data_IF_111440613817
#
_entry.id   IF_111440613817
#
_cell.length_a   1.000
_cell.length_b   1.000
_cell.length_c   1.000
_cell.angle_alpha   90.00
_cell.angle_beta   90.00
_cell.angle_gamma   90.00
#
_symmetry.space_group_name_H-M   'P 1'
#
loop_
_entity.id
_entity.type
_entity.pdbx_description
1 polymer ?
#
# COMPACT_ATOMS: atom_id res chain seq x y z
N UNK A 1 -42.09 4.10 71.69
CA UNK A 1 -43.33 3.45 70.83
C UNK A 1 -42.70 4.55 69.42
N UNK A 2 -42.83 2.95 68.22
CA UNK A 2 -42.43 2.66 66.65
C UNK A 2 -43.48 3.62 65.98
N UNK A 3 -43.09 4.17 64.94
CA UNK A 3 -43.87 4.65 63.34
C UNK A 3 -44.31 5.99 63.15
N UNK A 4 -44.49 5.96 61.80
CA UNK A 4 -43.90 5.15 60.67
C UNK A 4 -42.77 6.21 59.42
N UNK A 5 -42.76 5.49 58.80
CA UNK A 5 -41.99 5.86 57.09
C UNK A 5 -42.52 6.36 56.56
N UNK A 6 -42.09 7.21 55.96
CA UNK A 6 -42.56 8.24 55.02
C UNK A 6 -41.99 7.42 53.26
N UNK A 7 -42.78 7.05 52.68
CA UNK A 7 -42.87 6.09 51.79
C UNK A 7 -42.12 6.96 50.80
N UNK A 8 -41.34 6.05 49.53
CA UNK A 8 -40.92 6.39 48.27
C UNK A 8 -41.42 6.52 47.04
N UNK A 9 -41.30 8.45 46.82
CA UNK A 9 -42.31 8.74 45.62
C UNK A 9 -41.54 7.56 44.31
N UNK A 10 -42.15 6.68 44.08
CA UNK A 10 -41.09 6.37 42.63
C UNK A 10 -41.69 7.55 41.70
N UNK A 11 -40.13 7.40 41.35
CA UNK A 11 -39.92 8.72 40.18
C UNK A 11 -40.79 8.18 39.00
N UNK A 12 -41.26 8.98 38.14
CA UNK A 12 -42.28 9.00 37.61
C UNK A 12 -41.10 8.36 36.18
N UNK A 13 -41.28 6.89 35.73
CA UNK A 13 -40.67 6.73 34.36
C UNK A 13 -41.41 7.47 33.22
N UNK A 14 -40.93 8.19 32.99
CA UNK A 14 -40.87 9.27 32.08
C UNK A 14 -40.35 8.37 30.85
N UNK A 15 -41.21 8.08 29.77
CA UNK A 15 -40.87 7.76 28.43
C UNK A 15 -39.99 8.53 28.19
N UNK A 16 -38.63 8.41 27.54
CA UNK A 16 -37.63 9.42 27.03
C UNK A 16 -38.93 9.79 25.42
N UNK A 17 -38.76 11.03 25.11
CA UNK A 17 -39.73 11.29 23.64
C UNK A 17 -39.01 10.45 22.60
N UNK A 18 -40.31 9.63 22.15
CA UNK A 18 -39.10 9.24 20.67
C UNK A 18 -38.77 9.80 19.93
N UNK A 19 -37.91 10.25 19.45
CA UNK A 19 -37.48 11.32 18.38
C UNK A 19 -38.19 10.67 16.69
N UNK A 20 -39.11 12.14 16.98
CA UNK A 20 -39.95 11.48 15.79
C UNK A 20 -39.31 11.76 14.40
N UNK A 21 -38.24 12.42 14.25
CA UNK A 21 -37.25 12.24 12.90
C UNK A 21 -35.65 11.15 13.85
N UNK A 22 -35.75 9.84 12.77
CA UNK A 22 -34.58 9.57 13.24
C UNK A 22 -33.27 10.05 12.16
N UNK A 23 -32.58 10.49 12.42
CA UNK A 23 -32.05 11.69 10.93
C UNK A 23 -31.27 10.28 10.20
N UNK A 24 -31.30 10.56 9.11
CA UNK A 24 -30.83 9.08 7.59
C UNK A 24 -29.36 9.35 8.17
N UNK A 25 -28.42 8.32 7.71
CA UNK A 25 -27.04 8.28 7.82
C UNK A 25 -26.54 9.13 6.81
N UNK A 26 -25.62 9.95 6.98
CA UNK A 26 -24.86 10.81 6.49
C UNK A 26 -23.65 10.10 5.82
N UNK A 27 -23.47 9.90 4.05
CA UNK A 27 -22.54 9.34 3.08
C UNK A 27 -21.43 10.42 2.92
N UNK A 28 -20.51 9.82 3.69
CA UNK A 28 -19.16 10.65 2.83
C UNK A 28 -18.43 9.71 1.90
N UNK A 29 -19.13 10.08 0.07
CA UNK A 29 -18.81 9.25 -1.09
C UNK A 29 -17.99 10.05 -1.60
N UNK A 30 -17.42 9.28 -2.62
CA UNK A 30 -16.37 9.79 -3.79
C UNK A 30 -17.84 10.77 -5.15
N UNK A 31 -17.50 11.64 -4.78
CA UNK A 31 -17.80 13.22 -6.09
C UNK A 31 -16.89 12.54 -7.41
N UNK A 32 -17.11 13.82 -8.21
CA UNK A 32 -16.83 14.05 -9.79
C UNK A 32 -15.63 13.87 -9.76
N UNK A 33 -14.75 14.62 -8.90
CA UNK A 33 -13.33 14.83 -8.85
C UNK A 33 -12.57 13.45 -8.39
N UNK A 34 -12.99 12.87 -7.32
CA UNK A 34 -12.36 11.36 -7.01
C UNK A 34 -12.61 10.31 -7.90
N UNK A 35 -13.57 10.65 -8.71
CA UNK A 35 -14.26 9.27 -9.64
C UNK A 35 -13.38 9.17 -10.93
N UNK A 36 -13.58 10.96 -11.76
CA UNK A 36 -12.49 10.73 -12.51
C UNK A 36 -10.84 10.59 -12.03
N UNK A 37 -10.46 11.11 -11.19
CA UNK A 37 -9.35 10.57 -10.73
C UNK A 37 -8.42 9.30 -10.91
N UNK A 38 -9.83 8.09 -10.24
CA UNK A 38 -9.75 6.87 -9.78
C UNK A 38 -9.38 6.66 -12.11
N UNK A 39 -10.48 6.74 -12.89
CA UNK A 39 -10.33 6.54 -13.85
C UNK A 39 -9.12 6.87 -14.65
N UNK A 40 -8.24 8.25 -14.69
CA UNK A 40 -6.80 8.68 -15.66
C UNK A 40 -5.48 8.18 -14.47
N UNK A 41 -6.06 7.28 -13.03
CA UNK A 41 -4.99 6.84 -12.48
C UNK A 41 -4.96 5.56 -13.29
N UNK A 42 -5.90 4.61 -13.51
CA UNK A 42 -6.30 3.46 -14.15
C UNK A 42 -5.61 3.76 -15.42
N UNK A 43 -6.21 4.80 -16.39
CA UNK A 43 -5.80 4.77 -17.69
C UNK A 43 -3.91 5.08 -17.95
N UNK A 44 -3.48 5.76 -16.77
CA UNK A 44 -2.23 5.92 -16.48
C UNK A 44 -0.93 4.77 -16.19
N UNK A 45 -1.56 3.60 -15.44
CA UNK A 45 -1.22 2.29 -14.96
C UNK A 45 -1.46 1.80 -16.22
N UNK A 46 -2.24 1.64 -17.15
CA UNK A 46 -2.39 0.72 -18.19
C UNK A 46 -1.41 1.40 -19.51
N UNK A 47 -1.06 2.18 -19.68
CA UNK A 47 -0.39 3.28 -20.28
C UNK A 47 1.25 2.66 -20.05
N UNK A 48 1.39 2.88 -18.45
CA UNK A 48 2.77 2.28 -17.85
C UNK A 48 3.03 1.47 -18.14
N UNK A 49 2.24 -0.01 -17.74
CA UNK A 49 2.24 -1.33 -18.24
C UNK A 49 3.14 -2.06 -19.63
N UNK A 50 1.92 -1.38 -20.60
CA UNK A 50 2.07 -1.04 -21.82
C UNK A 50 3.54 -0.71 -22.34
N UNK A 51 4.22 0.05 -21.76
CA UNK A 51 5.21 0.81 -22.08
C UNK A 51 6.26 -0.02 -21.39
N UNK A 52 6.29 -0.60 -19.63
CA UNK A 52 6.97 -1.16 -19.38
C UNK A 52 7.49 -2.90 -20.24
N UNK A 53 6.36 -3.24 -20.27
CA UNK A 53 6.34 -4.51 -21.36
C UNK A 53 7.04 -4.55 -22.68
N UNK A 54 6.81 -3.55 -23.67
CA UNK A 54 7.54 -3.12 -24.60
C UNK A 54 8.86 -2.68 -24.12
N UNK A 55 9.41 -2.30 -23.37
CA UNK A 55 10.21 -1.60 -23.08
C UNK A 55 11.78 -3.26 -22.66
N UNK A 56 11.00 -4.25 -22.31
CA UNK A 56 11.13 -5.40 -21.78
C UNK A 56 11.35 -6.23 -23.17
N UNK A 57 10.59 -6.89 -24.36
CA UNK A 57 10.25 -7.51 -25.41
C UNK A 57 11.89 -7.77 -26.23
N UNK A 58 12.70 -6.73 -26.43
CA UNK A 58 14.46 -7.13 -26.52
C UNK A 58 15.04 -7.64 -25.48
N UNK A 59 14.20 -8.01 -24.58
CA UNK A 59 15.38 -8.08 -23.43
C UNK A 59 15.81 -9.69 -23.17
N UNK A 60 17.05 -10.59 -22.98
CA UNK A 60 17.16 -11.22 -22.69
C UNK A 60 16.02 -11.80 -21.40
N UNK A 61 15.81 -13.74 -21.45
CA UNK A 61 14.93 -14.09 -20.26
C UNK A 61 15.89 -13.40 -18.59
N UNK A 62 16.87 -13.72 -18.69
CA UNK A 62 17.65 -13.49 -17.35
C UNK A 62 18.07 -12.19 -17.05
N UNK A 63 18.07 -10.97 -17.68
CA UNK A 63 18.21 -10.09 -17.37
C UNK A 63 16.76 -8.79 -17.43
N UNK A 64 15.53 -9.66 -17.57
CA UNK A 64 14.06 -8.93 -17.70
C UNK A 64 13.70 -9.06 -16.50
N UNK A 65 14.02 -9.52 -15.17
CA UNK A 65 13.53 -9.40 -14.21
C UNK A 65 12.88 -8.27 -13.65
N UNK A 66 13.16 -6.86 -13.62
CA UNK A 66 13.20 -5.94 -13.31
C UNK A 66 11.33 -5.43 -14.07
N UNK A 67 12.04 -5.77 -15.50
CA UNK A 67 11.19 -5.17 -16.20
C UNK A 67 9.85 -5.65 -16.16
N UNK A 68 9.67 -6.93 -15.39
CA UNK A 68 8.83 -8.18 -15.13
C UNK A 68 8.23 -7.49 -14.16
N UNK A 69 8.88 -6.96 -12.82
CA UNK A 69 8.50 -6.69 -11.25
C UNK A 69 7.53 -5.58 -11.67
N UNK A 70 8.45 -4.49 -12.49
CA UNK A 70 7.83 -3.59 -12.65
C UNK A 70 6.38 -3.08 -13.14
N UNK A 71 6.19 -4.16 -14.52
CA UNK A 71 5.05 -4.26 -15.42
C UNK A 71 4.02 -4.96 -14.52
N UNK A 72 4.32 -5.72 -13.68
CA UNK A 72 3.67 -6.35 -12.78
C UNK A 72 3.01 -5.77 -11.71
N UNK A 73 3.81 -4.65 -10.86
CA UNK A 73 3.26 -3.23 -10.25
C UNK A 73 1.84 -2.97 -10.89
N UNK A 74 2.38 -2.07 -12.02
CA UNK A 74 1.71 -1.42 -12.64
C UNK A 74 0.36 -1.94 -13.39
N UNK A 75 0.39 -3.61 -13.53
CA UNK A 75 -0.93 -4.06 -14.33
C UNK A 75 -1.79 -4.49 -12.27
N UNK A 76 -1.27 -4.86 -11.66
CA UNK A 76 -1.95 -4.73 -10.37
C UNK A 76 -2.82 -3.85 -9.66
N UNK A 77 -2.00 -2.59 -9.74
CA UNK A 77 -2.76 -1.13 -9.96
C UNK A 77 -3.65 -0.75 -10.55
N UNK A 78 -3.40 -1.08 -11.96
CA UNK A 78 -3.89 -0.95 -13.10
C UNK A 78 -5.76 -1.57 -12.58
N UNK A 79 -5.00 -2.65 -12.22
CA UNK A 79 -7.03 -3.91 -11.99
C UNK A 79 -7.58 -3.10 -10.86
N UNK A 80 -6.28 -2.57 -9.68
CA UNK A 80 -6.87 -2.14 -8.30
C UNK A 80 -7.76 -0.46 -8.68
N UNK A 81 -7.05 0.08 -9.80
CA UNK A 81 -7.94 0.96 -9.61
C UNK A 81 -9.26 0.80 -10.70
N UNK A 82 -9.07 -0.13 -11.60
CA UNK A 82 -10.44 -0.25 -12.46
C UNK A 82 -11.81 -0.84 -11.47
N UNK A 83 -11.02 -1.49 -10.08
CA UNK A 83 -12.19 -2.41 -9.15
C UNK A 83 -12.46 -0.99 -8.33
N UNK A 84 -11.99 -0.03 -7.68
CA UNK A 84 -11.81 1.08 -7.49
C UNK A 84 -12.99 2.15 -7.89
N UNK A 85 -12.73 2.21 -9.54
CA UNK A 85 -13.42 3.58 -9.99
C UNK A 85 -14.44 2.27 -10.61
N UNK A 86 -14.90 1.39 -10.91
CA UNK A 86 -16.06 0.50 -10.69
C UNK A 86 -17.45 0.20 -9.85
N UNK A 87 -16.78 0.88 -8.52
CA UNK A 87 -17.08 0.37 -7.31
C UNK A 87 -16.97 -0.75 -6.32
N UNK A 88 -16.40 -1.84 -7.16
CA UNK A 88 -15.94 -3.28 -6.42
C UNK A 88 -14.79 -3.73 -5.59
N UNK A 89 -14.30 -2.63 -5.50
CA UNK A 89 -13.04 -2.24 -4.66
C UNK A 89 -13.36 -1.54 -3.20
N UNK A 90 -14.81 -1.19 -2.90
CA UNK A 90 -15.23 0.31 -2.05
C UNK A 90 -16.16 -0.83 -1.02
N UNK A 91 -16.10 -0.34 0.19
CA UNK A 91 -17.11 -0.63 1.45
C UNK A 91 -17.41 0.83 1.95
N UNK A 92 -18.72 0.45 2.55
CA UNK A 92 -19.15 2.01 3.59
C UNK A 92 -18.89 0.93 5.10
N UNK A 93 -18.24 2.45 5.80
CA UNK A 93 -17.75 1.87 7.11
C UNK A 93 -18.92 3.08 8.09
N UNK A 94 -20.33 2.68 8.89
CA UNK A 94 -20.99 3.33 9.13
C UNK A 94 -20.40 3.66 10.46
N UNK A 95 -20.55 4.54 11.28
CA UNK A 95 -19.85 5.08 12.62
C UNK A 95 -20.92 5.88 13.31
N UNK A 96 -21.59 6.13 14.37
CA UNK A 96 -21.69 7.43 15.70
C UNK A 96 -20.66 8.26 15.78
N UNK A 97 -21.39 9.23 15.17
CA UNK A 97 -20.50 10.21 15.77
C UNK A 97 -20.97 11.41 16.57
N UNK A 98 -20.38 12.03 17.62
CA UNK A 98 -21.15 13.09 18.49
C UNK A 98 -20.67 14.43 17.94
N UNK A 99 -20.77 15.44 17.61
CA UNK A 99 -21.17 16.93 17.72
C UNK A 99 -21.35 17.57 19.21
N UNK A 100 -20.15 17.67 19.64
CA UNK A 100 -20.27 18.87 20.61
C UNK A 100 -19.97 20.29 20.56
N UNK A 101 -21.04 21.12 21.53
CA UNK A 101 -21.50 22.19 21.18
C UNK A 101 -21.36 22.75 22.13
N UNK A 102 -21.03 23.91 22.55
CA UNK A 102 -20.55 24.91 24.00
C UNK A 102 -21.99 25.58 24.51
N UNK A 103 -22.90 25.42 23.57
CA UNK A 103 -24.25 26.50 24.68
C UNK A 103 -25.75 25.49 23.98
N UNK A 104 -25.67 24.48 22.95
CA UNK A 104 -26.54 23.37 22.84
C UNK A 104 -26.04 21.65 23.44
N UNK A 105 -27.13 21.16 23.34
CA UNK A 105 -27.10 19.73 23.74
C UNK A 105 -26.38 18.85 22.85
N UNK A 106 -25.42 18.47 22.78
CA UNK A 106 -24.85 17.56 21.76
C UNK A 106 -25.87 16.64 20.90
N UNK A 107 -25.48 16.50 19.39
CA UNK A 107 -26.42 15.62 19.01
C UNK A 107 -25.26 14.35 18.03
N UNK A 108 -25.65 13.55 17.89
CA UNK A 108 -25.05 12.46 17.66
C UNK A 108 -25.56 11.75 16.23
N UNK A 109 -25.19 11.72 15.31
CA UNK A 109 -25.60 11.14 13.85
C UNK A 109 -24.70 10.00 13.70
N UNK A 110 -25.29 9.50 12.57
CA UNK A 110 -24.33 8.42 12.10
C UNK A 110 -23.72 8.78 10.76
N UNK A 111 -22.49 8.54 10.42
CA UNK A 111 -21.47 8.75 9.38
C UNK A 111 -20.75 7.75 8.85
N UNK A 112 -20.98 7.50 7.68
CA UNK A 112 -21.07 6.60 6.76
C UNK A 112 -19.99 7.07 5.57
N UNK A 113 -18.66 6.15 6.09
CA UNK A 113 -17.62 6.75 5.02
C UNK A 113 -17.58 5.55 4.53
N UNK A 114 -16.73 6.16 2.80
CA UNK A 114 -16.32 5.14 1.81
C UNK A 114 -14.70 4.20 2.30
N UNK A 115 -14.85 3.47 2.56
CA UNK A 115 -13.22 2.40 2.48
C UNK A 115 -13.14 1.64 1.20
N UNK A 116 -11.86 2.43 0.56
CA UNK A 116 -11.03 1.58 -0.41
C UNK A 116 -10.18 0.70 -0.39
N UNK A 117 -10.87 -0.06 0.19
CA UNK A 117 -10.01 -1.91 0.71
C UNK A 117 -9.24 -2.16 -0.40
N UNK A 118 -9.81 -1.80 -1.35
CA UNK A 118 -9.46 -2.41 -2.71
C UNK A 118 -7.37 -2.34 -2.95
N UNK A 119 -7.18 -0.67 -2.76
CA UNK A 119 -6.18 -0.13 -2.10
C UNK A 119 -5.59 -0.95 -1.70
N UNK A 120 -5.53 -1.60 -0.89
CA UNK A 120 -4.99 -2.46 0.32
C UNK A 120 -4.32 -3.35 0.19
N UNK A 121 -5.19 -3.92 -0.76
CA UNK A 121 -4.64 -5.63 -1.21
C UNK A 121 -3.44 -4.46 -2.54
N UNK A 122 -4.22 -3.94 -3.70
CA UNK A 122 -2.81 -3.28 -4.40
C UNK A 122 -1.56 -3.48 -3.60
N UNK A 123 -1.31 -2.61 -2.43
CA UNK A 123 -0.33 -2.47 -2.13
C UNK A 123 0.25 -3.53 -1.22
N UNK A 124 -0.41 -5.03 -0.78
CA UNK A 124 0.16 -5.68 0.03
C UNK A 124 0.63 -6.58 -0.96
N UNK A 125 0.32 -6.62 -2.67
CA UNK A 125 0.99 -7.12 -3.76
C UNK A 125 2.32 -6.34 -4.51
N UNK A 126 2.06 -5.09 -4.30
CA UNK A 126 3.17 -3.82 -4.58
C UNK A 126 3.99 -3.74 -3.97
N UNK A 127 3.65 -3.40 -2.72
CA UNK A 127 4.78 -3.52 -1.92
C UNK A 127 5.88 -4.12 -2.00
N UNK A 128 5.62 -5.30 -1.59
CA UNK A 128 6.67 -6.43 -1.74
C UNK A 128 7.40 -6.61 -3.32
N UNK A 129 6.79 -6.73 -4.36
CA UNK A 129 7.28 -6.10 -6.18
C UNK A 129 8.45 -5.15 -5.52
N UNK A 130 7.70 -4.06 -5.26
CA UNK A 130 8.96 -2.89 -5.01
C UNK A 130 10.29 -2.85 -4.06
N UNK A 131 9.90 -3.40 -3.15
CA UNK A 131 11.45 -3.54 -2.04
C UNK A 131 11.93 -5.25 -2.50
N UNK A 132 11.21 -6.20 -3.20
CA UNK A 132 12.62 -7.16 -3.88
C UNK A 132 13.33 -6.09 -5.07
N UNK A 133 12.74 -5.51 -6.19
CA UNK A 133 13.13 -5.00 -6.88
C UNK A 133 14.21 -4.07 -6.21
N UNK A 134 14.17 -3.13 -5.05
CA UNK A 134 15.13 -2.66 -4.58
C UNK A 134 15.90 -3.51 -3.80
N UNK A 135 16.02 -4.04 -3.10
CA UNK A 135 16.97 -5.10 -2.64
C UNK A 135 17.50 -6.19 -4.27
N UNK A 136 17.30 -6.74 -5.00
CA UNK A 136 18.07 -6.97 -5.63
C UNK A 136 19.10 -6.08 -6.34
N UNK A 137 18.79 -4.47 -6.28
CA UNK A 137 19.41 -3.24 -6.77
C UNK A 137 20.30 -3.45 -6.06
N UNK A 138 20.57 -3.87 -4.99
CA UNK A 138 21.29 -3.18 -3.80
C UNK A 138 22.53 -4.37 -3.20
N UNK A 139 21.83 -5.54 -3.74
CA UNK A 139 22.43 -7.28 -3.75
C UNK A 139 21.94 -7.49 -2.36
N UNK A 140 20.68 -7.23 -1.66
CA UNK A 140 20.53 -7.61 -0.24
C UNK A 140 20.39 -9.42 -0.05
N UNK A 141 20.50 -9.55 0.69
CA UNK A 141 20.73 -10.74 0.98
C UNK A 141 19.20 -11.68 1.00
N UNK A 142 19.12 -12.79 1.00
CA UNK A 142 17.76 -13.64 0.68
C UNK A 142 16.74 -13.98 1.67
N UNK A 143 17.61 -13.97 2.87
CA UNK A 143 17.18 -13.64 4.62
C UNK A 143 16.36 -12.32 4.63
N UNK A 144 17.54 -11.18 4.21
CA UNK A 144 16.60 -9.82 4.53
C UNK A 144 15.58 -8.98 3.59
N UNK A 145 15.74 -9.70 2.94
CA UNK A 145 14.44 -10.07 1.41
C UNK A 145 13.60 -10.14 2.01
N UNK A 146 13.71 -11.30 2.70
CA UNK A 146 11.97 -11.98 2.91
C UNK A 146 11.69 -11.29 3.88
N UNK A 147 12.04 -11.05 5.05
CA UNK A 147 11.87 -10.47 6.29
C UNK A 147 11.26 -8.90 5.74
N UNK A 148 12.12 -7.98 4.84
CA UNK A 148 10.88 -7.12 3.98
C UNK A 148 9.86 -7.43 3.63
N UNK A 149 10.17 -8.05 2.77
CA UNK A 149 8.69 -8.79 2.20
C UNK A 149 7.26 -8.82 3.46
N UNK A 150 7.73 -10.03 4.47
CA UNK A 150 6.95 -10.47 5.59
C UNK A 150 6.58 -8.99 5.89
N UNK A 151 7.74 -8.28 6.71
CA UNK A 151 7.19 -7.16 6.79
C UNK A 151 5.79 -6.09 5.88
N UNK A 152 6.04 -6.01 5.10
CA UNK A 152 5.29 -4.76 4.17
C UNK A 152 4.12 -5.57 4.22
N UNK A 153 4.27 -7.13 4.24
CA UNK A 153 2.79 -7.30 4.50
C UNK A 153 2.08 -7.40 5.15
N UNK A 154 2.71 -7.16 6.75
CA UNK A 154 2.18 -6.91 8.17
C UNK A 154 1.86 -5.39 7.94
N UNK A 155 2.54 -4.30 7.13
CA UNK A 155 2.46 -3.30 7.49
C UNK A 155 1.25 -3.02 6.69
N UNK A 156 0.76 -3.44 5.49
CA UNK A 156 -0.38 -2.86 5.09
C UNK A 156 -1.28 -3.50 5.15
N UNK A 157 -1.62 -5.11 5.55
CA UNK A 157 -2.15 -5.85 5.99
C UNK A 157 -3.07 -5.28 7.53
N UNK A 158 -2.21 -5.06 8.65
CA UNK A 158 -2.40 -4.02 9.86
C UNK A 158 -3.00 -2.04 9.18
N UNK A 159 -2.46 -2.00 8.23
CA UNK A 159 -3.14 -0.47 7.76
C UNK A 159 -4.50 -0.88 7.50
N UNK A 160 -4.45 -1.67 6.90
CA UNK A 160 -6.16 -2.23 6.32
C UNK A 160 -6.70 -2.79 7.30
N UNK A 161 -7.10 -3.34 8.47
CA UNK A 161 -7.44 -3.59 9.63
C UNK A 161 -7.61 -2.01 10.72
N UNK A 162 -6.85 -1.29 10.53
CA UNK A 162 -7.02 0.39 10.71
C UNK A 162 -7.75 0.54 10.08
N UNK A 163 -7.89 1.03 9.02
CA UNK A 163 -9.32 1.88 8.52
C UNK A 163 -10.73 0.86 8.08
N UNK A 164 -10.64 -0.11 8.98
CA UNK A 164 -12.06 -0.74 9.26
C UNK A 164 -11.97 -0.75 10.80
N UNK A 165 -11.50 0.03 11.78
CA UNK A 165 -11.20 0.12 13.33
C UNK A 165 -12.52 1.27 13.74
N UNK A 166 -12.92 1.03 14.47
CA UNK A 166 -13.87 2.40 15.20
C UNK A 166 -12.46 3.00 15.62
N UNK A 167 -14.03 4.78 15.07
CA UNK A 167 -13.31 6.19 15.74
C UNK A 167 -13.03 5.49 17.08
N UNK A 168 -12.17 6.80 17.53
CA UNK A 168 -11.79 6.61 18.57
C UNK A 168 -11.13 5.74 19.75
N UNK A 169 -11.22 4.47 19.06
CA UNK A 169 -11.07 3.25 19.78
C UNK A 169 -8.94 2.76 20.04
N UNK A 170 -9.10 2.44 20.63
CA UNK A 170 -7.22 2.23 21.31
C UNK A 170 -6.75 1.06 20.06
N UNK A 171 -8.09 -0.04 19.62
CA UNK A 171 -7.61 -1.04 18.60
C UNK A 171 -7.36 -0.28 17.62
N UNK A 172 -7.71 1.19 16.65
CA UNK A 172 -7.27 1.47 15.66
C UNK A 172 -6.47 2.36 15.64
N UNK A 173 -5.97 2.66 16.30
CA UNK A 173 -4.74 3.02 17.09
C UNK A 173 -3.34 2.38 17.12
N UNK A 174 -3.75 1.12 17.54
CA UNK A 174 -3.23 0.19 17.77
C UNK A 174 -2.36 -0.53 16.67
N UNK A 175 -3.46 -0.91 15.48
CA UNK A 175 -3.28 -0.96 14.50
C UNK A 175 -2.66 -0.40 13.57
N UNK A 176 -2.75 0.75 13.82
CA UNK A 176 -2.37 1.84 13.12
C UNK A 176 -0.22 1.55 13.31
N UNK A 177 0.09 1.71 14.66
CA UNK A 177 1.04 1.87 15.15
C UNK A 177 1.56 0.32 14.82
N UNK A 178 0.90 -0.60 14.82
CA UNK A 178 1.57 -1.75 14.02
C UNK A 178 2.59 -2.21 12.82
N UNK A 179 1.49 -0.88 11.91
CA UNK A 179 1.83 -0.45 10.42
C UNK A 179 2.96 0.02 10.21
N UNK A 180 2.76 1.24 11.06
CA UNK A 180 4.27 2.31 11.46
C UNK A 180 5.71 1.58 11.86
N UNK A 181 5.21 0.51 12.48
CA UNK A 181 6.32 -0.24 13.40
C UNK A 181 7.11 -1.64 12.00
N UNK A 182 6.06 -1.89 11.54
CA UNK A 182 6.71 -2.61 10.07
C UNK A 182 6.87 -2.02 9.39
N UNK A 183 6.96 -0.24 8.91
CA UNK A 183 7.13 0.72 8.02
C UNK A 183 8.50 0.45 8.08
N UNK A 184 9.24 0.92 9.89
CA UNK A 184 10.40 0.91 10.16
C UNK A 184 11.77 -0.08 10.57
N UNK A 185 10.60 -1.36 10.23
CA UNK A 185 11.31 -2.71 10.00
C UNK A 185 11.82 -2.85 8.77
N UNK A 186 10.35 -2.50 7.30
CA UNK A 186 11.52 -2.60 5.91
C UNK A 186 12.46 -1.27 5.83
N UNK A 187 12.14 -0.57 6.50
CA UNK A 187 13.59 0.63 6.28
C UNK A 187 14.69 0.11 6.71
N UNK A 188 14.47 -0.29 7.79
CA UNK A 188 15.93 -1.01 8.11
C UNK A 188 16.71 -2.07 7.35
N UNK A 189 15.52 -3.37 7.06
CA UNK A 189 16.37 -4.06 6.08
C UNK A 189 16.05 -3.84 4.84
N UNK A 190 15.77 -2.86 3.82
CA UNK A 190 15.96 -2.23 2.51
C UNK A 190 17.09 -1.01 2.67
N UNK A 191 16.42 0.13 3.17
CA UNK A 191 17.16 1.42 3.10
C UNK A 191 18.97 1.31 3.96
N UNK A 192 18.34 0.81 5.24
CA UNK A 192 20.22 0.58 5.89
C UNK A 192 20.98 -0.81 5.84
N UNK A 193 20.39 -1.73 5.81
CA UNK A 193 21.33 -2.63 5.51
C UNK A 193 21.45 -2.75 3.66
N UNK A 194 21.01 -2.42 2.73
CA UNK A 194 20.76 -2.50 1.56
C UNK A 194 21.93 -1.30 1.68
N UNK A 195 22.21 -0.10 2.11
CA UNK A 195 23.19 1.02 1.40
C UNK A 195 24.19 0.45 2.65
N UNK A 196 24.93 -0.51 3.50
CA UNK A 196 25.82 -1.16 3.37
C UNK A 196 26.09 -1.69 3.04
N UNK A 197 25.34 -2.96 2.26
CA UNK A 197 25.78 -3.83 0.77
C UNK A 197 26.05 -3.03 -0.40
N UNK A 198 25.67 -2.36 -0.61
CA UNK A 198 25.68 -1.98 -1.86
C UNK A 198 26.91 -1.00 -1.94
N UNK A 199 27.72 -0.46 -0.86
CA UNK A 199 29.20 0.54 -0.90
C UNK A 199 29.88 -0.34 -1.57
N UNK A 200 29.90 -1.96 -1.04
CA UNK A 200 31.00 -2.75 -1.81
C UNK A 200 30.61 -2.81 -3.57
N UNK A 201 29.37 -2.62 -4.01
CA UNK A 201 29.63 -2.52 -5.69
C UNK A 201 29.94 -1.25 -6.00
N UNK A 202 29.99 -0.58 -5.40
CA UNK A 202 31.05 1.29 -5.91
C UNK A 202 30.37 2.19 -6.09
N UNK A 203 31.05 3.09 -5.72
CA UNK A 203 30.05 4.68 -5.36
C UNK A 203 28.70 5.05 -6.45
N UNK A 204 28.99 4.81 -7.89
CA UNK A 204 28.04 5.12 -8.68
C UNK A 204 27.30 4.50 -8.19
N UNK A 205 26.92 3.22 -8.03
CA UNK A 205 25.67 2.12 -8.10
C UNK A 205 25.47 2.38 -6.58
N UNK A 206 26.05 2.83 -5.17
CA UNK A 206 25.53 3.17 -3.98
C UNK A 206 24.82 4.46 -4.03
N UNK A 207 24.97 5.51 -5.15
CA UNK A 207 24.48 6.35 -5.12
C UNK A 207 23.03 6.80 -6.29
N UNK A 208 22.78 5.59 -7.10
CA UNK A 208 21.53 5.02 -7.76
C UNK A 208 20.48 4.81 -6.38
N UNK A 209 21.51 3.41 -5.93
CA UNK A 209 20.07 3.12 -5.14
C UNK A 209 19.97 3.67 -3.47
N UNK A 210 20.74 4.51 -3.15
CA UNK A 210 20.11 5.71 -2.26
C UNK A 210 19.40 6.69 -2.98
N UNK A 211 19.22 6.74 -4.11
CA UNK A 211 18.60 8.28 -4.77
C UNK A 211 17.18 7.43 -4.81
N UNK A 212 17.45 5.95 -4.95
CA UNK A 212 15.73 5.51 -5.61
C UNK A 212 14.92 4.54 -4.30
N UNK A 213 15.80 4.39 -3.30
CA UNK A 213 15.85 4.20 -1.73
C UNK A 213 15.07 5.37 -1.31
N UNK A 214 15.72 6.49 -0.71
CA UNK A 214 15.16 7.69 -0.68
C UNK A 214 14.17 8.32 -1.01
N UNK A 215 13.62 8.02 -2.57
CA UNK A 215 12.01 8.05 -3.01
C UNK A 215 11.64 7.55 -2.41
N UNK A 216 11.56 6.42 -2.56
CA UNK A 216 10.64 5.26 -2.06
C UNK A 216 9.97 5.83 -0.29
N UNK A 217 11.31 5.46 0.17
CA UNK A 217 10.60 5.39 1.32
C UNK A 217 10.59 6.75 1.87
N UNK A 218 10.89 8.06 1.32
CA UNK A 218 9.95 9.71 1.72
C UNK A 218 8.80 9.94 1.16
N UNK A 219 8.10 9.36 -0.07
CA UNK A 219 6.94 9.12 -0.80
C UNK A 219 6.03 8.03 0.37
N UNK A 220 6.57 6.87 0.45
CA UNK A 220 5.84 6.23 1.61
C UNK A 220 5.77 6.66 2.83
N UNK A 221 6.23 7.53 3.40
CA UNK A 221 6.37 8.27 4.67
C UNK A 221 4.96 9.24 4.46
N UNK A 222 4.60 9.50 3.05
CA UNK A 222 3.47 10.49 3.26
C UNK A 222 2.19 9.87 3.33
N UNK A 223 1.95 8.46 2.71
CA UNK A 223 0.80 7.75 3.12
C UNK A 223 0.20 7.26 4.80
N UNK A 224 1.26 6.93 5.60
CA UNK A 224 0.41 6.68 6.52
C UNK A 224 0.11 8.32 7.55
N UNK A 225 0.67 9.34 6.81
CA UNK A 225 0.60 10.99 7.54
C UNK A 225 -0.95 11.48 6.58
N UNK A 226 -1.35 10.78 5.15
CA UNK A 226 -1.95 11.05 4.58
C UNK A 226 -3.58 10.31 5.07
N UNK A 227 -3.13 8.56 5.90
CA UNK A 227 -4.39 7.38 6.30
C UNK A 227 -4.40 8.80 7.56
N UNK A 228 -3.54 8.99 8.58
CA UNK A 228 -3.85 9.45 9.72
C UNK A 228 -4.96 10.84 9.72
N UNK A 229 -4.09 11.31 8.63
CA UNK A 229 -5.87 12.90 8.10
C UNK A 229 -6.95 12.27 8.15
N UNK A 230 -6.59 11.45 6.76
CA UNK A 230 -7.80 10.71 6.26
C UNK A 230 -8.82 9.70 6.81
N UNK A 231 -8.58 8.74 6.86
CA UNK A 231 -9.31 7.63 7.00
C UNK A 231 -9.04 7.30 8.92
N UNK A 232 -8.05 8.04 9.75
CA UNK A 232 -7.86 8.43 10.76
C UNK A 232 -8.42 9.18 11.66
N UNK A 233 -8.37 10.37 11.33
CA UNK A 233 -9.51 11.47 11.71
C UNK A 233 -10.11 12.19 11.22
N UNK A 234 -10.84 11.61 9.46
CA UNK A 234 -12.11 11.91 9.61
C UNK A 234 -11.90 13.47 8.80
N UNK A 235 -10.33 13.92 8.39
CA UNK A 235 -10.46 15.45 8.23
C UNK A 235 -10.45 16.19 6.93
N UNK A 236 -10.60 14.86 6.10
CA UNK A 236 -10.52 15.43 4.94
C UNK A 236 -11.83 14.79 4.25
N UNK A 237 -12.14 14.73 2.62
CA UNK A 237 -13.06 14.61 2.15
C UNK A 237 -12.45 12.93 1.17
N UNK A 238 -13.39 12.48 0.85
CA UNK A 238 -13.03 11.22 0.33
C UNK A 238 -12.60 11.59 -1.35
N UNK A 239 -12.99 12.10 -2.12
CA UNK A 239 -12.00 12.90 -2.87
C UNK A 239 -10.47 13.67 -2.90
N UNK A 240 -10.23 14.33 -1.39
CA UNK A 240 -8.91 14.60 -1.52
C UNK A 240 -7.93 13.14 -1.49
N UNK A 241 -8.42 12.17 -0.75
CA UNK A 241 -7.91 11.38 -0.51
C UNK A 241 -7.70 10.25 -1.76
N UNK A 242 -8.75 10.54 -2.17
CA UNK A 242 -8.42 9.49 -3.47
C UNK A 242 -7.45 10.59 -4.37
N UNK A 243 -7.34 11.86 -4.62
CA UNK A 243 -6.54 12.44 -5.36
C UNK A 243 -4.83 12.29 -4.49
N UNK A 244 -4.58 12.33 -3.49
CA UNK A 244 -3.32 11.85 -3.26
C UNK A 244 -2.78 10.80 -3.13
N UNK A 245 -3.78 9.86 -2.84
CA UNK A 245 -2.89 8.48 -2.81
C UNK A 245 -3.16 7.96 -4.45
N UNK A 246 -3.51 8.41 -5.48
CA UNK A 246 -2.87 8.79 -6.86
C UNK A 246 -1.80 9.10 -7.25
N UNK A 247 -1.97 10.32 -6.86
CA UNK A 247 -0.63 11.30 -7.06
C UNK A 247 0.37 10.47 -6.62
N UNK A 248 0.38 9.94 -5.47
CA UNK A 248 1.42 8.96 -4.69
C UNK A 248 2.12 7.49 -5.57
N UNK A 249 0.83 6.86 -5.70
CA UNK A 249 0.54 5.44 -6.72
C UNK A 249 1.89 5.91 -7.94
N UNK A 250 1.50 6.80 -8.75
CA UNK A 250 1.61 7.15 -10.00
C UNK A 250 3.35 7.36 -10.05
N UNK A 251 3.72 7.96 -8.85
CA UNK A 251 5.10 8.45 -8.73
C UNK A 251 5.56 7.29 -8.43
N UNK A 252 5.06 6.60 -7.11
CA UNK A 252 6.35 5.45 -6.28
C UNK A 252 6.11 4.13 -7.46
N UNK A 253 4.89 3.93 -8.77
CA UNK A 253 4.79 2.90 -9.26
C UNK A 253 5.43 3.23 -10.47
N UNK A 254 4.82 3.91 -11.00
CA UNK A 254 5.55 4.44 -12.45
C UNK A 254 6.74 5.14 -12.46
N UNK A 255 6.96 6.15 -11.92
CA UNK A 255 7.77 7.11 -11.91
C UNK A 255 8.88 6.57 -11.17
N UNK A 256 8.96 5.53 -10.17
CA UNK A 256 10.19 4.70 -9.74
C UNK A 256 10.18 4.05 -10.84
N UNK A 257 9.38 3.24 -11.41
CA UNK A 257 9.79 2.44 -12.59
C UNK A 257 10.23 2.60 -13.58
N UNK A 258 10.16 3.91 -14.23
CA UNK A 258 10.76 3.94 -15.22
C UNK A 258 12.26 4.90 -14.41
N UNK A 259 12.44 5.50 -13.45
CA UNK A 259 14.13 5.69 -13.24
C UNK A 259 14.86 4.53 -12.91
N UNK A 260 13.85 3.43 -12.42
CA UNK A 260 14.85 2.12 -12.32
C UNK A 260 15.24 1.42 -13.70
N UNK A 261 14.23 1.59 -14.41
CA UNK A 261 14.81 0.69 -15.34
C UNK A 261 15.75 1.86 -16.56
N UNK A 262 15.60 3.13 -16.07
CA UNK A 262 16.32 4.16 -16.99
C UNK A 262 18.51 3.46 -16.08
N UNK A 263 18.32 3.58 -14.99
CA UNK A 263 19.35 3.37 -14.41
C UNK A 263 19.97 2.08 -14.95
N UNK A 264 19.09 0.94 -14.73
CA UNK A 264 19.60 -0.60 -15.48
C UNK A 264 19.88 -0.71 -16.90
N UNK A 265 19.86 0.25 -17.93
CA UNK A 265 20.07 0.64 -19.07
C UNK A 265 21.26 0.99 -18.96
N UNK A 266 21.65 2.34 -18.46
CA UNK A 266 22.96 3.19 -18.27
C UNK A 266 24.01 2.51 -16.71
N UNK A 267 24.04 1.48 -16.30
CA UNK A 267 24.91 0.67 -15.19
C UNK A 267 24.56 -1.08 -15.30
N UNK A 268 24.98 -1.38 -16.24
CA UNK A 268 25.70 -2.79 -16.54
C UNK A 268 25.81 -3.19 -15.08
N UNK A 269 26.47 -2.98 -14.45
CA UNK A 269 27.23 -3.79 -12.71
C UNK A 269 25.67 -3.68 -11.88
N UNK A 270 24.62 -3.00 -12.16
CA UNK A 270 23.50 -3.09 -10.98
C UNK A 270 22.25 -4.25 -11.92
N UNK A 271 22.76 -5.12 -12.98
CA UNK A 271 21.85 -5.99 -13.49
C UNK A 271 21.99 -7.05 -12.71
N UNK A 272 21.09 -7.80 -12.26
CA UNK A 272 21.22 -9.54 -11.79
C UNK A 272 21.15 -10.03 -13.07
N UNK A 273 21.60 -11.21 -13.39
CA UNK A 273 21.95 -12.11 -14.40
C UNK A 273 20.93 -13.25 -13.63
N UNK A 274 20.00 -13.34 -13.48
CA UNK A 274 19.31 -14.85 -13.03
C UNK A 274 19.03 -16.02 -14.27
N UNK A 275 20.56 -16.32 -14.31
CA UNK A 275 20.65 -17.86 -14.79
C UNK A 275 20.20 -19.24 -14.20
N UNK A 276 20.45 -20.21 -15.46
CA UNK A 276 19.67 -21.79 -14.54
C UNK A 276 18.70 -21.65 -14.27
N UNK A 277 17.76 -21.87 -13.09
CA UNK A 277 16.49 -22.09 -13.21
C UNK A 277 15.51 -21.13 -13.81
N UNK A 278 15.78 -20.25 -13.50
CA UNK A 278 15.11 -19.17 -13.95
C UNK A 278 15.04 -18.30 -15.23
N UNK A 279 16.00 -18.75 -16.18
CA UNK A 279 15.89 -18.53 -17.37
C UNK A 279 15.56 -19.85 -18.58
N UNK A 280 15.80 -20.87 -18.08
CA UNK A 280 15.96 -22.51 -18.92
C UNK A 280 14.99 -23.30 -17.85
N UNK A 281 14.07 -23.10 -16.94
CA UNK A 281 13.54 -24.22 -16.45
C UNK A 281 14.23 -25.27 -15.52
N UNK A 282 13.78 -26.68 -15.01
CA UNK A 282 14.08 -27.61 -14.84
C UNK A 282 14.70 -28.26 -15.86
N UNK A 283 14.54 -28.23 -16.77
CA UNK A 283 14.92 -28.77 -18.19
C UNK A 283 16.48 -29.10 -18.65
N UNK A 284 17.36 -29.54 -18.10
CA UNK A 284 18.18 -30.65 -19.24
C UNK A 284 18.23 -32.14 -18.61
N UNK A 285 17.62 -32.71 -17.87
CA UNK A 285 17.41 -34.05 -17.84
C UNK A 285 17.46 -34.58 -19.21
N UNK A 286 18.07 -34.67 -20.55
CA UNK A 286 17.69 -35.14 -21.77
C UNK A 286 18.86 -34.28 -22.52
N UNK A 287 19.89 -33.87 -22.51
CA UNK A 287 20.90 -34.00 -23.77
C UNK A 287 22.01 -34.47 -22.94
N UNK A 288 22.24 -35.78 -23.22
CA UNK A 288 23.21 -36.75 -23.12
C UNK A 288 24.60 -35.81 -24.36
N UNK A 289 25.16 -35.57 -23.47
CA UNK A 289 26.84 -35.16 -24.30
C UNK A 289 27.18 -36.54 -25.19
N UNK A 290 26.71 -36.66 -26.37
CA UNK A 290 27.50 -37.92 -27.31
C UNK A 290 28.85 -37.30 -27.31
N UNK A 291 29.81 -37.62 -26.26
CA UNK A 291 31.21 -38.06 -26.89
C UNK A 291 32.20 -37.00 -27.81
N UNK A 292 33.00 -36.48 -26.90
CA UNK A 292 34.69 -36.00 -27.64
C UNK A 292 35.14 -37.51 -28.09
N UNK A 293 35.63 -37.87 -29.42
CA UNK A 293 36.27 -38.67 -29.65
C UNK A 293 37.48 -38.34 -30.28
N UNK A 294 37.94 -37.32 -29.31
CA UNK A 294 39.30 -37.19 -29.43
C UNK A 294 40.42 -36.99 -28.34
N UNK A 295 40.02 -37.97 -27.58
CA UNK A 295 41.39 -38.63 -27.04
C UNK A 295 41.68 -40.68 -27.40
N UNK A 296 42.15 -40.30 -28.88
CA UNK A 296 43.14 -41.32 -28.35
C UNK A 296 44.19 -41.79 -27.55
#
# INVERSE_FOLDING_TARGET
MISPTSISSLGGGGVKPIPTVIPAPEFEKVHYVGSTTLWVAFAVMVLASAVFALMSWNIPVSKRVYHVLTTLVTIIAALSYFAMATGDGVSYKCEETTDYHDHIPDTSHTVCRQIYWARYVDWSLTTPLLLIELCLLAGVDGAHTLMAVAASLIMDLTGLFAAYGNNNTFQKWGWFTFACLAYVFVIWHVALHGSRVVRAKGDKVARQFGGLAAFIFLLWTIYPIVWGIAEGAHRTSVDTGIVVYAVLDILVKVGFGLWLLVIQRQTPETNVDLDGYWSNGLASEGRIRIGDPDNA
#
